data_IF_566978771324
#
_entry.id   IF_566978771324
#
_cell.length_a   1.000
_cell.length_b   1.000
_cell.length_c   1.000
_cell.angle_alpha   90.00
_cell.angle_beta   90.00
_cell.angle_gamma   90.00
#
_symmetry.space_group_name_H-M   'P 1'
#
loop_
_entity.id
_entity.type
_entity.pdbx_description
1 polymer ?
#
# COMPACT_ATOMS: atom_id res chain seq x y z
N UNK A 1 -3.77 -23.91 28.48
CA UNK A 1 -4.36 -23.14 27.25
C UNK A 1 -3.36 -23.38 25.91
N UNK A 2 -3.70 -23.65 24.91
CA UNK A 2 -2.82 -23.09 24.40
C UNK A 2 -3.08 -22.20 23.70
N UNK A 3 -1.62 -21.49 23.42
CA UNK A 3 -1.84 -20.24 22.68
C UNK A 3 -2.22 -19.81 21.67
N UNK A 4 -3.58 -18.81 21.54
CA UNK A 4 -4.63 -18.81 20.25
C UNK A 4 -3.55 -18.69 19.27
N UNK A 5 -4.09 -19.09 18.54
CA UNK A 5 -3.58 -19.68 16.85
C UNK A 5 -4.17 -18.95 16.01
N UNK A 6 -3.26 -17.31 16.27
CA UNK A 6 -3.12 -15.93 15.54
C UNK A 6 -2.36 -16.79 14.22
N UNK A 7 -3.12 -16.52 13.20
CA UNK A 7 -2.79 -16.47 11.63
C UNK A 7 -1.28 -15.72 11.59
N UNK A 8 -0.45 -16.63 10.46
CA UNK A 8 0.67 -15.72 10.66
C UNK A 8 1.42 -16.02 9.37
N UNK A 9 2.00 -15.11 8.92
CA UNK A 9 2.89 -14.38 7.61
C UNK A 9 3.88 -14.92 8.12
N UNK A 10 4.79 -15.65 6.94
CA UNK A 10 6.62 -15.97 7.03
C UNK A 10 6.78 -14.87 6.04
N UNK A 11 6.12 -14.41 4.67
CA UNK A 11 6.66 -13.64 4.41
C UNK A 11 5.90 -12.97 3.20
N UNK A 12 6.23 -11.68 3.01
CA UNK A 12 5.11 -10.66 1.67
C UNK A 12 6.09 -9.96 0.87
N UNK A 13 5.88 -10.48 0.01
CA UNK A 13 6.68 -10.20 -1.69
C UNK A 13 5.54 -9.62 -2.81
N UNK A 14 6.16 -8.33 -3.28
CA UNK A 14 5.73 -7.95 -4.66
C UNK A 14 6.87 -8.16 -5.81
N UNK A 15 6.03 -8.93 -6.56
CA UNK A 15 6.93 -9.48 -7.33
C UNK A 15 6.74 -9.21 -8.80
N UNK A 16 7.66 -8.58 -9.76
CA UNK A 16 7.62 -8.54 -11.27
C UNK A 16 7.29 -10.10 -12.31
N UNK A 17 6.47 -9.90 -13.08
CA UNK A 17 6.04 -10.23 -14.21
C UNK A 17 7.27 -11.86 -14.62
N UNK A 18 8.71 -10.98 -14.62
CA UNK A 18 9.60 -11.77 -14.76
C UNK A 18 10.29 -12.82 -13.37
N UNK A 19 9.43 -12.63 -12.13
CA UNK A 19 9.70 -13.36 -11.12
C UNK A 19 10.91 -12.56 -9.89
N UNK A 20 11.19 -11.20 -10.68
CA UNK A 20 12.23 -10.57 -9.64
C UNK A 20 11.23 -10.00 -8.50
N UNK A 21 12.37 -9.70 -7.92
CA UNK A 21 11.40 -9.20 -6.30
C UNK A 21 11.70 -7.30 -6.44
N UNK A 22 10.73 -6.98 -6.17
CA UNK A 22 10.48 -5.49 -6.32
C UNK A 22 10.56 -4.75 -4.51
N UNK A 23 9.48 -5.65 -3.99
CA UNK A 23 9.85 -5.76 -2.63
C UNK A 23 9.65 -7.21 -2.15
N UNK A 24 10.50 -7.14 -0.40
CA UNK A 24 10.12 -8.57 0.40
C UNK A 24 10.43 -8.12 1.46
N UNK A 25 9.44 -8.68 2.69
CA UNK A 25 9.12 -8.67 3.59
C UNK A 25 9.49 -9.81 4.12
N UNK A 26 10.33 -10.57 5.31
CA UNK A 26 10.85 -12.28 5.86
C UNK A 26 10.23 -11.75 7.08
N UNK A 27 9.83 -12.83 7.83
CA UNK A 27 9.16 -12.71 9.03
C UNK A 27 9.56 -13.75 9.90
N UNK A 28 9.89 -13.37 11.23
CA UNK A 28 10.21 -15.00 12.34
C UNK A 28 11.23 -15.70 11.71
N UNK A 29 11.72 -17.11 11.98
CA UNK A 29 12.73 -17.54 11.56
C UNK A 29 12.89 -18.02 10.11
N UNK A 30 11.75 -17.43 9.47
CA UNK A 30 11.68 -18.69 8.00
C UNK A 30 12.89 -17.86 6.71
N UNK A 31 13.83 -18.44 6.44
CA UNK A 31 14.42 -18.46 5.78
C UNK A 31 15.56 -16.96 6.21
N UNK A 32 15.85 -17.24 7.72
CA UNK A 32 17.17 -16.53 8.54
C UNK A 32 18.33 -17.30 8.24
N UNK A 33 19.92 -16.99 8.35
CA UNK A 33 20.89 -17.55 8.12
C UNK A 33 20.64 -18.47 9.71
N UNK A 34 20.86 -19.96 9.06
CA UNK A 34 21.79 -20.96 9.75
C UNK A 34 22.72 -21.54 9.63
N UNK A 35 23.32 -22.18 10.92
CA UNK A 35 24.95 -22.80 10.20
C UNK A 35 24.69 -23.94 9.16
N UNK A 36 23.43 -24.32 8.74
CA UNK A 36 23.33 -24.95 6.97
C UNK A 36 23.03 -24.16 6.12
N UNK A 37 22.52 -22.89 6.48
CA UNK A 37 22.53 -21.81 5.11
C UNK A 37 22.60 -20.61 5.66
N UNK A 38 24.40 -20.05 5.46
CA UNK A 38 24.95 -18.91 6.22
C UNK A 38 24.32 -17.72 5.76
N UNK A 39 24.09 -17.21 4.31
CA UNK A 39 23.65 -16.56 3.13
C UNK A 39 21.95 -17.13 2.98
N UNK A 40 21.48 -15.89 4.07
CA UNK A 40 20.04 -15.69 3.96
C UNK A 40 19.40 -14.73 2.13
N UNK A 41 20.03 -14.51 1.68
CA UNK A 41 19.67 -13.29 0.82
C UNK A 41 19.24 -14.57 -0.64
N UNK A 42 20.74 -15.26 -0.74
CA UNK A 42 20.76 -16.43 -0.87
C UNK A 42 19.42 -17.35 -1.35
N UNK A 43 19.34 -17.76 0.00
CA UNK A 43 18.37 -18.79 0.20
C UNK A 43 16.52 -18.16 0.18
N UNK A 44 16.61 -16.86 0.14
CA UNK A 44 15.61 -16.09 -0.44
C UNK A 44 15.70 -15.74 -1.71
N UNK A 45 16.57 -15.98 -2.22
CA UNK A 45 16.40 -15.79 -3.78
C UNK A 45 15.79 -17.32 -4.63
N UNK A 46 16.43 -17.95 -4.17
CA UNK A 46 16.08 -19.61 -4.17
C UNK A 46 14.70 -19.73 -4.10
N UNK A 47 14.34 -19.47 -3.36
CA UNK A 47 12.61 -19.78 -2.65
C UNK A 47 12.10 -18.84 -3.81
N UNK A 48 12.12 -17.78 -3.97
CA UNK A 48 11.33 -16.49 -4.95
C UNK A 48 11.51 -17.15 -6.61
N UNK A 49 12.38 -18.19 -7.07
CA UNK A 49 12.75 -18.59 -8.16
C UNK A 49 11.69 -19.37 -8.25
N UNK A 50 11.86 -20.60 -6.87
CA UNK A 50 10.67 -21.62 -6.93
C UNK A 50 9.62 -21.14 -6.71
N UNK A 51 8.84 -20.06 -6.05
CA UNK A 51 7.92 -19.53 -5.97
C UNK A 51 7.45 -19.00 -7.98
N UNK A 52 8.33 -18.62 -8.60
CA UNK A 52 8.01 -17.88 -9.30
C UNK A 52 7.79 -19.01 -11.19
N UNK A 53 8.64 -20.22 -10.67
CA UNK A 53 8.41 -21.73 -10.96
C UNK A 53 6.85 -22.00 -11.31
N UNK A 54 6.16 -22.19 -9.97
CA UNK A 54 4.94 -22.42 -9.76
C UNK A 54 3.36 -21.74 -10.72
N UNK A 55 3.88 -20.03 -10.07
CA UNK A 55 2.73 -19.21 -10.19
C UNK A 55 2.74 -18.60 -11.80
N UNK A 56 4.47 -18.72 -13.09
CA UNK A 56 4.68 -17.84 -13.48
C UNK A 56 3.50 -18.18 -14.61
N UNK A 57 3.31 -19.66 -14.69
CA UNK A 57 2.24 -19.89 -16.23
C UNK A 57 0.38 -20.17 -15.54
N UNK A 58 0.45 -19.40 -13.89
CA UNK A 58 -0.86 -19.45 -13.39
C UNK A 58 -1.50 -17.98 -13.61
N UNK A 59 -2.77 -17.73 -13.93
CA UNK A 59 -3.49 -17.09 -14.08
C UNK A 59 -4.34 -16.33 -12.81
N UNK A 60 -4.00 -15.50 -11.57
CA UNK A 60 -4.60 -15.07 -10.54
C UNK A 60 -5.36 -13.63 -10.90
N UNK A 61 -7.19 -13.51 -10.55
CA UNK A 61 -7.18 -12.06 -10.49
C UNK A 61 -6.64 -11.38 -9.19
N UNK A 62 -7.07 -10.23 -9.61
CA UNK A 62 -7.23 -9.31 -8.15
C UNK A 62 -7.85 -9.88 -6.65
N UNK A 63 -9.23 -10.15 -7.02
CA UNK A 63 -10.77 -10.68 -6.46
C UNK A 63 -10.47 -12.19 -6.56
N UNK A 64 -9.69 -12.88 -6.96
CA UNK A 64 -9.34 -14.15 -6.19
C UNK A 64 -8.21 -14.89 -6.43
N UNK A 65 -7.35 -14.79 -5.42
CA UNK A 65 -6.30 -15.31 -5.26
C UNK A 65 -5.83 -16.45 -5.64
N UNK A 66 -4.49 -17.28 -6.32
CA UNK A 66 -4.24 -18.39 -6.30
C UNK A 66 -3.48 -18.80 -5.24
N UNK A 67 -3.93 -20.55 -4.77
CA UNK A 67 -2.47 -21.23 -4.33
C UNK A 67 -1.58 -22.18 -4.84
N UNK A 68 -0.59 -22.41 -3.68
CA UNK A 68 0.44 -23.03 -4.58
C UNK A 68 1.42 -23.20 -3.42
N UNK A 69 1.68 -24.60 -3.13
CA UNK A 69 3.03 -25.35 -2.01
C UNK A 69 4.27 -24.87 -2.44
N UNK A 70 5.08 -23.98 -1.45
CA UNK A 70 6.53 -24.32 -2.50
C UNK A 70 7.32 -24.37 -0.86
N UNK A 71 7.97 -25.44 -0.83
CA UNK A 71 9.36 -25.75 0.38
C UNK A 71 8.47 -26.22 1.56
N UNK A 72 7.08 -26.43 1.64
CA UNK A 72 6.38 -27.01 2.89
C UNK A 72 5.84 -25.73 3.67
N UNK A 73 6.05 -25.00 2.53
CA UNK A 73 4.91 -23.50 2.69
C UNK A 73 3.77 -23.25 1.98
N UNK A 74 2.83 -22.72 2.18
CA UNK A 74 1.11 -22.49 1.78
C UNK A 74 1.62 -20.98 0.88
N UNK A 75 1.89 -20.87 -0.32
CA UNK A 75 2.12 -19.83 -1.03
C UNK A 75 0.87 -19.42 -1.48
N UNK A 76 0.24 -18.21 -1.27
CA UNK A 76 -1.01 -17.94 -1.89
C UNK A 76 -0.46 -15.92 -2.38
N UNK A 77 -1.54 -15.83 -4.17
CA UNK A 77 -1.04 -14.98 -4.97
C UNK A 77 -1.83 -14.26 -5.76
N UNK A 78 -2.04 -13.25 -6.10
CA UNK A 78 -3.45 -12.92 -6.88
C UNK A 78 -1.97 -11.21 -7.70
N UNK A 79 -3.15 -10.75 -8.68
CA UNK A 79 -2.81 -9.67 -9.25
C UNK A 79 -1.87 -10.25 -10.98
N UNK A 80 -1.44 -9.23 -11.75
CA UNK A 80 -0.77 -9.94 -12.65
C UNK A 80 -1.89 -9.67 -13.76
N UNK A 81 -1.29 -9.62 -15.10
CA UNK A 81 -2.46 -9.21 -16.14
C UNK A 81 -3.38 -10.22 -16.52
N UNK A 82 -4.15 -9.99 -16.44
CA UNK A 82 -5.54 -11.49 -16.97
C UNK A 82 -5.74 -11.36 -18.29
N UNK A 83 -5.04 -10.45 -19.59
CA UNK A 83 -4.89 -10.61 -20.89
C UNK A 83 -4.10 -10.33 -21.20
N UNK A 84 -2.63 -10.90 -21.50
CA UNK A 84 -1.24 -10.74 -22.49
C UNK A 84 -0.91 -9.41 -22.85
N UNK A 85 -1.29 -8.74 -21.97
CA UNK A 85 -0.48 -6.68 -22.01
C UNK A 85 -0.58 -6.33 -20.84
N UNK A 86 0.35 -6.09 -20.03
CA UNK A 86 0.78 -4.70 -19.08
C UNK A 86 0.23 -4.76 -17.88
N UNK A 87 0.59 -6.34 -17.30
CA UNK A 87 0.08 -6.19 -15.85
C UNK A 87 1.49 -6.81 -15.10
N UNK A 88 2.41 -6.28 -14.82
CA UNK A 88 3.41 -7.37 -14.60
C UNK A 88 3.40 -7.45 -13.12
N UNK A 89 2.60 -6.79 -11.71
CA UNK A 89 2.81 -7.07 -10.56
C UNK A 89 1.94 -8.27 -9.86
N UNK A 90 2.90 -9.16 -9.00
CA UNK A 90 1.85 -9.88 -8.34
C UNK A 90 2.33 -9.68 -6.80
N UNK A 91 1.07 -9.67 -6.01
CA UNK A 91 1.02 -9.97 -4.44
C UNK A 91 1.55 -11.22 -4.04
N UNK A 92 2.63 -11.80 -3.06
CA UNK A 92 2.32 -13.18 -2.83
C UNK A 92 2.44 -13.48 -1.34
N UNK A 93 1.92 -13.67 -0.66
CA UNK A 93 1.54 -13.95 0.88
C UNK A 93 2.09 -15.47 1.14
N UNK A 94 2.89 -15.30 1.99
CA UNK A 94 3.41 -16.63 1.90
C UNK A 94 3.21 -17.12 3.79
N UNK A 95 2.71 -18.16 4.13
CA UNK A 95 2.37 -18.53 5.56
C UNK A 95 3.07 -19.94 5.75
N UNK A 96 2.74 -21.08 6.98
CA UNK A 96 3.28 -22.12 7.64
C UNK A 96 2.26 -23.21 6.69
N UNK A 97 2.76 -24.27 6.54
CA UNK A 97 2.18 -25.33 6.06
C UNK A 97 0.98 -25.52 6.40
N UNK A 98 0.30 -25.51 7.56
CA UNK A 98 -0.97 -25.24 8.30
C UNK A 98 -1.87 -24.46 8.85
N UNK A 99 -1.55 -23.41 7.73
CA UNK A 99 -1.81 -21.51 7.73
C UNK A 99 -3.43 -22.00 7.05
N UNK A 100 -4.46 -21.14 7.25
CA UNK A 100 -5.82 -21.44 6.49
C UNK A 100 -5.17 -20.56 5.11
N UNK A 101 -5.38 -21.19 4.37
CA UNK A 101 -5.42 -20.60 2.70
C UNK A 101 -6.11 -19.54 2.24
N UNK A 102 -7.93 -19.95 2.82
CA UNK A 102 -8.79 -18.74 3.06
C UNK A 102 -7.95 -17.45 3.52
N UNK A 103 -7.60 -17.10 4.73
CA UNK A 103 -7.09 -16.07 5.26
C UNK A 103 -5.71 -15.30 4.73
N UNK A 104 -5.23 -16.22 3.86
CA UNK A 104 -3.95 -15.96 3.04
C UNK A 104 -4.51 -15.13 2.07
N UNK A 105 -5.32 -15.55 0.97
CA UNK A 105 -6.24 -15.26 0.32
C UNK A 105 -7.13 -14.06 0.41
N UNK A 106 -7.33 -13.52 1.38
CA UNK A 106 -8.65 -12.61 1.71
C UNK A 106 -7.32 -11.16 2.23
N UNK A 107 -6.02 -11.70 2.56
CA UNK A 107 -4.86 -10.89 3.06
C UNK A 107 -4.23 -10.00 1.74
N UNK A 108 -3.90 -11.11 1.02
CA UNK A 108 -3.45 -11.42 -0.24
C UNK A 108 -4.12 -10.42 -1.10
N UNK A 109 -5.34 -10.22 -1.48
CA UNK A 109 -6.63 -9.43 -2.27
C UNK A 109 -6.46 -8.30 -1.42
N UNK A 110 -6.84 -8.27 -0.03
CA UNK A 110 -6.84 -6.72 0.52
C UNK A 110 -5.58 -6.11 0.00
N UNK A 111 -3.68 -6.18 0.09
CA UNK A 111 -3.07 -5.96 0.09
C UNK A 111 -2.65 -5.08 -1.61
N UNK A 112 -3.14 -6.12 -2.86
CA UNK A 112 -3.45 -5.72 -3.96
C UNK A 112 -4.46 -4.78 -4.29
N UNK A 113 -5.36 -4.93 -3.78
CA UNK A 113 -6.77 -3.64 -3.71
C UNK A 113 -5.88 -2.39 -2.96
N UNK A 114 -5.37 -2.31 -1.75
CA UNK A 114 -4.72 -1.00 -1.78
C UNK A 114 -3.69 -0.58 -2.40
N UNK A 115 -2.43 -1.79 -2.79
CA UNK A 115 -1.48 -1.32 -3.73
C UNK A 115 -2.21 -0.70 -5.19
N UNK A 116 -3.12 -1.25 -5.46
CA UNK A 116 -3.70 -0.86 -6.69
C UNK A 116 -4.41 0.89 -6.28
N UNK A 117 -4.76 0.83 -5.24
CA UNK A 117 -5.49 2.42 -5.14
C UNK A 117 -4.14 3.54 -4.56
N UNK A 118 -2.90 3.01 -4.30
CA UNK A 118 -1.97 4.01 -4.08
C UNK A 118 -1.40 4.05 -5.13
N UNK A 119 -1.33 2.95 -6.40
CA UNK A 119 -1.09 3.41 -7.68
C UNK A 119 -1.75 3.71 -8.42
N UNK A 120 -3.24 4.80 -7.95
CA UNK A 120 -3.58 5.42 -8.79
C UNK A 120 -5.01 4.71 -9.99
N UNK A 121 -4.79 3.34 -9.60
CA UNK A 121 -5.61 1.84 -10.16
C UNK A 121 -4.93 1.12 -11.54
N UNK A 122 -3.50 1.38 -11.33
CA UNK A 122 -3.04 0.76 -12.57
C UNK A 122 -1.47 -0.01 -11.91
N UNK A 123 -1.50 -0.89 -11.63
CA UNK A 123 -0.18 -1.63 -11.09
C UNK A 123 0.78 -2.25 -11.63
N UNK A 124 2.06 -1.21 -12.43
CA UNK A 124 2.69 -1.25 -13.14
C UNK A 124 4.29 -1.24 -12.20
N UNK A 125 5.05 -2.02 -13.22
CA UNK A 125 6.13 -2.41 -12.35
C UNK A 125 7.25 -0.79 -12.03
N UNK A 126 7.05 0.24 -13.24
CA UNK A 126 7.96 1.39 -12.90
C UNK A 126 7.44 2.06 -11.90
N UNK A 127 5.96 2.43 -12.02
CA UNK A 127 4.38 2.85 -10.91
C UNK A 127 5.36 2.65 -9.43
N UNK A 128 5.86 1.03 -9.40
CA UNK A 128 5.58 0.33 -8.26
C UNK A 128 7.29 0.65 -7.44
N UNK A 129 8.14 0.87 -8.46
CA UNK A 129 9.71 1.35 -8.17
C UNK A 129 9.76 2.81 -8.33
N UNK A 130 8.91 3.73 -8.89
CA UNK A 130 9.00 5.21 -8.84
C UNK A 130 8.51 5.28 -6.85
N UNK A 131 7.23 4.54 -6.41
CA UNK A 131 6.61 4.85 -5.34
C UNK A 131 7.10 3.88 -4.22
N UNK A 132 8.23 3.14 -4.13
CA UNK A 132 8.63 2.14 -3.49
C UNK A 132 8.58 1.96 -1.63
N UNK A 133 8.95 3.39 -1.56
CA UNK A 133 8.60 3.94 -0.21
C UNK A 133 7.14 3.13 0.34
N UNK A 134 5.75 4.17 -0.58
CA UNK A 134 4.74 4.19 -0.45
C UNK A 134 4.42 2.00 0.03
N UNK A 135 4.97 1.77 -0.72
CA UNK A 135 5.38 0.13 -1.15
C UNK A 135 5.09 -0.61 0.35
N UNK A 136 6.65 -0.32 0.71
CA UNK A 136 6.97 -0.47 2.45
C UNK A 136 5.95 -0.05 3.42
N UNK A 137 5.84 0.70 3.36
CA UNK A 137 4.88 1.56 4.39
C UNK A 137 3.63 0.98 4.45
N UNK A 138 2.67 0.57 3.48
CA UNK A 138 1.71 -0.29 3.07
C UNK A 138 2.05 -2.24 3.53
N UNK A 139 3.53 -2.30 3.46
CA UNK A 139 3.31 -3.60 4.15
C UNK A 139 3.45 -3.64 5.40
N UNK A 140 4.29 -2.57 6.19
CA UNK A 140 4.21 -2.37 7.49
C UNK A 140 2.55 -1.97 8.06
N UNK A 141 1.79 -1.10 7.74
CA UNK A 141 0.18 -1.44 8.16
C UNK A 141 -0.45 -2.30 8.18
N UNK A 142 -0.03 -3.14 7.22
CA UNK A 142 -1.00 -4.74 6.73
C UNK A 142 0.16 -5.60 8.09
N UNK A 143 0.77 -5.89 8.30
CA UNK A 143 1.75 -6.86 8.92
C UNK A 143 3.01 -6.21 9.54
N UNK A 144 3.34 -6.54 11.03
CA UNK A 144 4.55 -6.53 11.96
C UNK A 144 4.72 -7.63 12.58
N UNK A 145 5.86 -7.77 12.06
CA UNK A 145 6.31 -9.04 12.87
C UNK A 145 6.13 -10.46 12.32
N UNK A 146 5.22 -10.36 11.19
CA UNK A 146 4.34 -11.40 10.94
C UNK A 146 2.97 -11.92 11.75
N UNK A 147 2.55 -10.63 11.95
CA UNK A 147 1.03 -10.91 12.71
C UNK A 147 0.46 -9.62 11.92
N UNK A 148 -0.77 -10.28 11.88
CA UNK A 148 -1.38 -9.28 10.38
C UNK A 148 -2.37 -8.18 11.55
N UNK A 149 -1.80 -6.60 11.30
CA UNK A 149 -2.86 -5.71 11.06
C UNK A 149 -4.00 -5.25 11.00
N UNK A 150 -3.99 -5.14 9.45
CA UNK A 150 -5.33 -4.92 9.09
C UNK A 150 -5.18 -5.24 7.51
N UNK A 151 -6.46 -5.55 6.79
CA UNK A 151 -6.82 -6.89 5.81
C UNK A 151 -7.28 -5.87 4.86
N UNK A 152 -8.11 -4.86 5.32
CA UNK A 152 -9.28 -4.08 4.22
C UNK A 152 -8.47 -2.90 3.33
N UNK A 153 -8.65 -2.95 2.31
CA UNK A 153 -7.22 -2.29 1.07
C UNK A 153 -7.60 -1.21 1.37
N UNK A 154 -8.80 -0.26 1.52
CA UNK A 154 -9.48 0.98 1.46
C UNK A 154 -8.41 1.42 2.98
N UNK A 155 -8.64 0.92 3.68
CA UNK A 155 -8.25 1.22 5.01
C UNK A 155 -6.45 1.17 5.08
N UNK A 156 -5.70 0.37 4.59
CA UNK A 156 -4.54 0.00 4.55
C UNK A 156 -4.00 1.35 3.68
N UNK A 157 -4.68 1.79 2.72
CA UNK A 157 -4.22 2.94 1.52
C UNK A 157 -4.44 4.34 2.61
N UNK A 158 -5.82 4.74 2.89
CA UNK A 158 -5.98 5.45 3.73
C UNK A 158 -4.62 5.46 4.96
N UNK A 159 -4.40 4.57 6.15
CA UNK A 159 -2.94 4.51 6.89
C UNK A 159 -2.14 5.20 6.15
N UNK A 160 -2.02 4.71 4.89
CA UNK A 160 -0.01 4.70 4.32
C UNK A 160 -0.41 6.39 3.83
N UNK A 161 -1.36 7.00 3.45
CA UNK A 161 -1.38 8.05 2.68
C UNK A 161 -1.57 9.67 4.29
N UNK A 162 -1.54 8.82 5.37
CA UNK A 162 -2.13 9.98 6.59
C UNK A 162 -0.68 10.08 7.02
N UNK A 163 0.36 8.62 7.20
CA UNK A 163 1.57 8.82 7.20
C UNK A 163 2.60 9.77 6.40
N UNK A 164 2.35 10.30 5.32
CA UNK A 164 2.92 11.20 4.41
C UNK A 164 2.32 12.92 4.80
N UNK A 165 0.94 13.06 5.56
CA UNK A 165 0.74 14.20 5.83
C UNK A 165 1.91 14.66 7.34
N UNK A 166 1.83 13.74 8.23
CA UNK A 166 2.64 14.01 9.14
C UNK A 166 4.29 14.86 9.06
N UNK A 167 5.07 14.95 8.11
CA UNK A 167 6.27 15.69 7.86
C UNK A 167 5.88 16.87 7.85
N UNK A 168 5.33 17.57 8.21
CA UNK A 168 5.32 19.40 8.52
C UNK A 168 4.75 20.15 9.38
N UNK A 169 4.20 19.71 10.46
CA UNK A 169 3.97 20.20 11.34
C UNK A 169 4.70 20.77 12.50
N UNK A 170 5.58 21.53 12.08
CA UNK A 170 6.18 22.74 13.33
C UNK A 170 4.74 23.45 14.39
N UNK A 171 4.79 23.14 15.82
CA UNK A 171 3.91 23.59 16.18
C UNK A 171 3.94 24.52 16.73
N UNK A 172 5.16 25.05 16.68
CA UNK A 172 6.08 26.63 17.86
C UNK A 172 5.09 28.33 16.69
N UNK A 173 4.36 27.87 15.45
CA UNK A 173 4.32 29.38 14.74
C UNK A 173 2.82 29.43 15.33
N UNK A 174 2.15 28.87 16.24
CA UNK A 174 0.49 29.81 16.50
C UNK A 174 0.75 30.43 17.67
N UNK A 175 1.68 30.85 18.10
CA UNK A 175 1.76 31.55 19.36
C UNK A 175 2.52 33.08 19.55
N UNK A 176 1.55 33.86 18.33
CA UNK A 176 1.73 35.29 18.52
C UNK A 176 0.22 35.75 18.00
N UNK A 177 -0.79 36.70 18.92
CA UNK A 177 -1.91 37.39 17.96
C UNK A 177 -3.04 37.27 19.13
N UNK A 178 -3.12 37.68 20.09
CA UNK A 178 -4.17 38.27 20.54
C UNK A 178 -4.47 39.65 21.07
N UNK A 179 -5.77 39.26 21.07
CA UNK A 179 -6.90 40.54 21.34
C UNK A 179 -7.29 41.19 20.55
N UNK A 180 -9.17 41.60 20.71
CA UNK A 180 -9.46 42.80 20.71
C UNK A 180 -10.92 43.05 20.52
N UNK A 181 -11.83 42.75 21.14
CA UNK A 181 -13.46 43.40 21.69
C UNK A 181 -14.32 43.64 20.19
N UNK A 182 -15.30 43.90 21.12
CA UNK A 182 -16.43 43.92 19.89
C UNK A 182 -17.37 44.81 19.19
N UNK A 183 -18.02 44.98 17.89
CA UNK A 183 -18.66 45.88 17.65
C UNK A 183 -19.75 45.84 16.35
N UNK A 184 -20.99 45.87 16.72
CA UNK A 184 -22.35 45.73 16.19
C UNK A 184 -22.56 46.05 14.11
N UNK A 185 -23.10 45.47 13.75
CA UNK A 185 -23.87 45.99 12.56
C UNK A 185 -23.56 46.44 11.31
N UNK A 186 -24.18 45.90 10.10
CA UNK A 186 -24.55 46.69 8.91
C UNK A 186 -23.52 45.67 7.66
N UNK A 187 -24.33 45.36 6.93
CA UNK A 187 -24.25 45.16 5.41
C UNK A 187 -24.57 46.25 4.64
N UNK A 188 -24.54 46.26 3.16
CA UNK A 188 -23.19 45.68 2.54
C UNK A 188 -22.51 46.68 1.41
N UNK A 189 -21.26 46.07 0.52
CA UNK A 189 -20.70 46.32 -0.12
C UNK A 189 -19.44 46.66 -0.06
N UNK A 190 -18.44 46.13 -1.15
CA UNK A 190 -16.87 46.33 -1.03
C UNK A 190 -16.02 44.71 -0.45
N UNK A 191 -16.34 43.82 -1.00
CA UNK A 191 -15.35 42.78 -0.83
C UNK A 191 -13.89 43.32 -0.97
N UNK A 192 -13.16 43.87 0.49
CA UNK A 192 -11.86 44.39 0.12
C UNK A 192 -11.00 42.72 -0.46
N UNK A 193 -10.10 43.30 -1.30
CA UNK A 193 -9.06 42.10 -2.28
C UNK A 193 -8.24 41.77 -0.88
N UNK A 194 -8.19 41.82 0.08
CA UNK A 194 -6.98 41.25 1.54
C UNK A 194 -7.44 39.67 1.92
N UNK A 195 -8.84 39.94 2.25
CA UNK A 195 -9.25 38.75 2.78
C UNK A 195 -10.36 37.14 1.66
N UNK A 196 -9.35 37.04 0.76
CA UNK A 196 -10.69 36.18 -0.45
C UNK A 196 -9.68 34.96 0.15
N UNK A 197 -10.36 33.82 0.67
CA UNK A 197 -9.94 32.89 0.46
C UNK A 197 -9.46 32.05 -0.80
N UNK A 198 -8.62 31.50 -0.95
CA UNK A 198 -8.32 30.43 -1.79
C UNK A 198 -9.31 29.97 -2.50
N UNK A 199 -10.83 29.10 -2.27
CA UNK A 199 -11.97 28.70 -2.78
C UNK A 199 -12.57 29.81 -3.02
N UNK A 200 -12.35 30.58 -2.70
CA UNK A 200 -13.44 32.32 -3.04
C UNK A 200 -12.61 32.56 -4.44
N UNK A 201 -11.10 32.71 -4.31
CA UNK A 201 -10.50 33.47 -5.69
C UNK A 201 -10.81 32.40 -7.03
N UNK A 202 -10.82 30.99 -6.71
CA UNK A 202 -10.60 30.34 -7.88
C UNK A 202 -12.73 30.24 -8.23
N UNK A 203 -13.45 30.66 -7.55
CA UNK A 203 -14.61 30.91 -8.55
C UNK A 203 -14.81 32.27 -9.06
N UNK A 204 -14.30 33.12 -8.82
CA UNK A 204 -14.05 34.25 -8.86
C UNK A 204 -12.76 34.27 -10.81
N UNK A 205 -12.11 34.14 -10.41
CA UNK A 205 -11.40 33.61 -11.84
C UNK A 205 -11.96 32.46 -12.50
N UNK A 206 -12.44 31.73 -12.54
CA UNK A 206 -13.40 30.56 -13.15
C UNK A 206 -14.57 32.01 -14.03
N UNK A 207 -15.53 32.12 -12.84
CA UNK A 207 -16.51 33.04 -13.87
C UNK A 207 -16.16 34.39 -14.85
N UNK A 208 -14.83 35.44 -14.59
CA UNK A 208 -14.05 36.35 -15.49
C UNK A 208 -13.77 35.17 -16.82
N UNK A 209 -13.34 34.10 -16.39
CA UNK A 209 -13.04 33.17 -17.70
C UNK A 209 -13.91 32.89 -18.65
N UNK A 210 -15.63 32.90 -18.18
CA UNK A 210 -16.91 32.04 -18.82
C UNK A 210 -17.66 34.25 -19.90
N UNK A 211 -17.24 34.83 -18.80
CA UNK A 211 -17.70 36.32 -19.20
C UNK A 211 -17.07 36.92 -20.23
N UNK A 212 -16.15 36.06 -20.98
CA UNK A 212 -15.62 37.47 -21.59
C UNK A 212 -15.37 36.78 -23.14
N UNK A 213 -16.10 36.03 -23.10
CA UNK A 213 -16.12 35.92 -25.00
C UNK A 213 -17.61 35.85 -25.77
N UNK A 214 -17.95 36.95 -26.14
CA UNK A 214 -18.99 37.67 -26.68
C UNK A 214 -18.44 39.03 -26.71
#
# INVERSE_FOLDING_TARGET
>A
MLPPLLPKIDAILVLGSDGDRLAGKYYGDFLKATDDHPNAEESRTNFEKEVQQKIGGVIARPDAAEVVMVQGKTVVFCGGSSQGAGGDIRVVHVGPSNESELVLAHLCEGMYDALSQLMGGTTERTMVLDNLELVFLLIDEHCDGGIILETDGSKLAGAVLLRDDDGMHDPRAQAMGGGGHPQTQGMPAGVSTGDMTLGQAFRQARDQFFSGGM
#
